data_IF_511166568579
#
_entry.id   IF_511166568579
#
_cell.length_a   1.000
_cell.length_b   1.000
_cell.length_c   1.000
_cell.angle_alpha   90.00
_cell.angle_beta   90.00
_cell.angle_gamma   90.00
#
_symmetry.space_group_name_H-M   'P 1'
#
loop_
_entity.id
_entity.type
_entity.pdbx_description
1 polymer ?
#
# COMPACT_ATOMS: atom_id res chain seq x y z
N UNK A 1 4.77 -19.60 4.98
CA UNK A 1 4.16 -18.15 4.66
C UNK A 1 3.20 -17.93 5.57
N UNK A 2 3.45 -17.92 6.87
CA UNK A 2 2.20 -17.35 7.48
C UNK A 2 2.07 -15.55 7.81
N UNK A 3 1.45 -14.55 7.45
CA UNK A 3 1.09 -13.59 7.61
C UNK A 3 0.15 -13.70 9.13
N UNK A 4 1.25 -13.21 9.71
CA UNK A 4 0.44 -12.97 11.29
C UNK A 4 0.00 -12.10 11.59
N UNK A 5 -1.73 -11.67 11.41
CA UNK A 5 -2.69 -10.68 11.95
C UNK A 5 -2.19 -11.10 13.01
N UNK A 6 -1.27 -10.71 14.34
CA UNK A 6 -1.95 -9.88 15.53
C UNK A 6 -2.02 -8.93 15.49
N UNK A 7 -3.35 -8.87 15.65
CA UNK A 7 -5.03 -8.03 16.03
C UNK A 7 -4.24 -7.09 17.37
N UNK A 8 -3.93 -5.38 17.37
CA UNK A 8 -3.62 -4.62 18.22
C UNK A 8 -3.39 -3.41 17.96
N UNK A 9 -2.56 -3.02 17.13
CA UNK A 9 -2.08 -1.76 16.68
C UNK A 9 -2.57 -1.63 15.36
N UNK A 10 -3.58 -2.96 14.54
CA UNK A 10 -3.65 -2.22 13.30
C UNK A 10 -4.56 -1.19 12.69
N UNK A 11 -5.30 -0.72 13.38
CA UNK A 11 -6.37 0.42 13.13
C UNK A 11 -5.94 1.58 12.17
N UNK A 12 -4.38 2.03 12.42
CA UNK A 12 -3.71 3.13 11.91
C UNK A 12 -3.13 2.53 10.61
N UNK A 13 -2.64 1.12 10.82
CA UNK A 13 -2.24 -0.06 9.23
C UNK A 13 -3.31 -0.16 8.04
N UNK A 14 -4.32 -0.33 8.61
CA UNK A 14 -5.60 -0.70 7.65
C UNK A 14 -6.42 0.31 7.25
N UNK A 15 -6.04 1.30 8.33
CA UNK A 15 -6.69 2.82 6.90
C UNK A 15 -5.83 3.55 6.32
N UNK A 16 -4.35 3.41 6.61
CA UNK A 16 -3.56 3.66 5.87
C UNK A 16 -3.23 2.99 4.45
N UNK A 17 -3.14 1.72 4.70
CA UNK A 17 -3.54 0.36 3.60
C UNK A 17 -4.49 1.16 2.61
N UNK A 18 -6.13 0.99 2.98
CA UNK A 18 -6.87 1.74 2.27
C UNK A 18 -6.61 2.59 1.61
N UNK A 19 -6.43 4.11 2.31
CA UNK A 19 -6.35 5.09 1.68
C UNK A 19 -4.92 4.91 0.33
N UNK A 20 -3.85 3.99 0.39
CA UNK A 20 -2.65 3.80 -0.31
C UNK A 20 -3.54 3.10 -1.37
N UNK A 21 -4.47 1.93 -1.41
CA UNK A 21 -5.20 1.45 -2.14
C UNK A 21 -5.80 2.14 -2.86
N UNK A 22 -6.75 2.93 -2.09
CA UNK A 22 -7.12 4.23 -2.96
C UNK A 22 -6.76 4.98 -3.93
N UNK A 23 -5.40 5.80 -3.35
CA UNK A 23 -4.51 6.35 -4.27
C UNK A 23 -3.74 6.07 -5.38
N UNK A 24 -3.18 4.27 -5.19
CA UNK A 24 -3.09 3.66 -5.97
C UNK A 24 -3.67 3.48 -7.52
N UNK A 25 -5.35 2.83 -6.90
CA UNK A 25 -6.38 3.08 -8.33
C UNK A 25 -6.10 4.37 -8.76
N UNK A 26 -6.55 5.30 -7.84
CA UNK A 26 -6.34 7.06 -8.44
C UNK A 26 -5.38 7.54 -9.79
N UNK A 27 -4.18 7.04 -9.26
CA UNK A 27 -2.90 7.01 -9.93
C UNK A 27 -2.94 5.91 -10.90
N UNK A 28 -3.60 4.67 -11.31
CA UNK A 28 -4.12 4.11 -12.41
C UNK A 28 -3.25 2.49 -12.12
N UNK A 29 -2.88 2.34 -11.09
CA UNK A 29 -2.22 0.87 -10.27
C UNK A 29 -3.40 0.39 -10.05
N UNK A 30 -3.38 -1.21 -10.52
CA UNK A 30 -4.57 -1.85 -9.66
C UNK A 30 -4.07 -2.35 -8.58
N UNK A 31 -4.92 -2.09 -7.05
CA UNK A 31 -4.14 -2.70 -6.04
C UNK A 31 -4.51 -3.55 -5.55
N UNK A 32 -5.92 -4.59 -6.73
CA UNK A 32 -6.87 -5.35 -6.05
C UNK A 32 -7.83 -4.53 -5.27
N UNK A 33 -8.00 -5.84 -4.18
CA UNK A 33 -9.55 -4.79 -3.34
C UNK A 33 -9.14 -3.55 -2.36
N UNK A 34 -10.11 -2.45 -2.40
CA UNK A 34 -9.52 -1.63 -0.79
C UNK A 34 -9.75 -2.12 0.45
N UNK A 35 -9.64 -3.01 0.98
CA UNK A 35 -10.05 -4.03 2.28
C UNK A 35 -8.86 -3.48 3.12
N UNK A 36 -7.87 -2.60 3.66
CA UNK A 36 -6.70 -2.21 4.03
C UNK A 36 -5.62 -3.15 4.29
N UNK A 37 -5.71 -4.35 3.91
CA UNK A 37 -5.17 -5.06 3.67
C UNK A 37 -4.14 -5.66 2.77
N UNK A 38 -2.91 -5.65 3.06
CA UNK A 38 -1.37 -5.56 2.23
C UNK A 38 -1.68 -6.66 1.32
N UNK A 39 -1.82 -7.27 0.60
CA UNK A 39 -2.27 -8.41 -0.51
C UNK A 39 -0.98 -8.49 -1.41
N UNK A 40 -0.88 -9.60 -1.98
CA UNK A 40 0.03 -9.26 -3.35
C UNK A 40 -0.26 -8.10 -4.53
N UNK A 41 -1.60 -8.21 -4.90
CA UNK A 41 -1.78 -7.23 -5.53
C UNK A 41 -1.80 -5.80 -5.63
N UNK A 42 -1.72 -5.14 -4.01
CA UNK A 42 -1.51 -3.80 -3.05
C UNK A 42 0.06 -4.13 -3.45
N UNK A 43 0.91 -5.04 -3.00
CA UNK A 43 2.37 -4.85 -3.31
C UNK A 43 2.88 -5.47 -4.83
N UNK A 44 2.24 -5.48 -5.30
CA UNK A 44 2.84 -5.32 -6.66
C UNK A 44 2.20 -3.66 -7.54
N UNK A 45 1.41 -3.66 -7.75
CA UNK A 45 0.82 -2.13 -7.59
C UNK A 45 1.59 -0.94 -6.93
N UNK A 46 1.97 -1.35 -5.55
CA UNK A 46 2.81 -0.19 -5.05
C UNK A 46 4.10 -0.19 -5.96
N UNK A 47 4.67 -1.61 -5.51
CA UNK A 47 6.11 -2.12 -6.66
C UNK A 47 6.17 -1.18 -7.86
N UNK A 48 5.54 -1.31 -8.71
CA UNK A 48 5.15 -0.95 -9.75
C UNK A 48 5.21 0.92 -9.64
N UNK A 49 4.47 1.09 -8.86
CA UNK A 49 4.20 2.92 -8.67
C UNK A 49 5.63 3.48 -8.03
N UNK A 50 6.16 2.99 -6.89
CA UNK A 50 7.11 2.64 -6.39
C UNK A 50 8.85 3.22 -7.43
N UNK A 51 8.86 2.28 -8.62
CA UNK A 51 10.11 1.80 -9.63
C UNK A 51 9.69 3.08 -10.65
N UNK A 52 8.42 3.72 -11.08
CA UNK A 52 8.32 4.72 -11.74
C UNK A 52 8.41 6.12 -11.09
N UNK A 53 8.09 5.96 -10.47
CA UNK A 53 8.17 7.32 -9.02
C UNK A 53 9.97 7.51 -8.34
N UNK A 54 10.95 5.97 -9.33
CA UNK A 54 12.13 6.01 -8.60
C UNK A 54 12.52 5.99 -6.76
N UNK A 55 11.48 5.35 -6.35
CA UNK A 55 11.77 5.16 -5.01
C UNK A 55 11.86 3.41 -4.55
N UNK A 56 11.87 3.45 -3.52
CA UNK A 56 12.60 2.01 -3.12
C UNK A 56 11.19 0.98 -3.08
N UNK A 57 11.64 0.08 -4.08
CA UNK A 57 10.01 -1.04 -4.37
C UNK A 57 10.45 -1.71 -3.56
N UNK A 58 9.12 -2.58 -3.53
CA UNK A 58 9.20 -4.10 -2.52
C UNK A 58 8.68 -3.36 -1.19
N UNK A 59 8.28 -2.41 -0.44
CA UNK A 59 7.86 -2.75 1.28
C UNK A 59 6.96 -1.30 1.21
N UNK A 60 5.66 -1.48 1.48
CA UNK A 60 5.39 0.19 2.35
C UNK A 60 6.30 1.11 2.43
N UNK A 61 6.69 1.97 1.79
CA UNK A 61 7.47 3.13 2.57
C UNK A 61 6.94 4.28 2.98
N UNK A 62 7.74 5.10 3.68
CA UNK A 62 6.72 6.34 4.10
C UNK A 62 6.80 7.63 2.59
N UNK A 63 8.11 6.83 2.04
CA UNK A 63 8.17 8.06 0.88
C UNK A 63 7.18 7.68 0.29
N UNK A 64 6.86 6.54 -0.04
CA UNK A 64 5.51 6.49 -1.31
C UNK A 64 4.00 6.98 -0.56
N UNK A 65 3.74 6.77 0.97
CA UNK A 65 2.75 7.21 1.47
C UNK A 65 2.71 8.37 1.68
N UNK A 66 3.76 9.56 1.36
CA UNK A 66 3.54 10.74 1.51
C UNK A 66 3.65 11.24 -0.01
N UNK A 67 3.96 10.77 -1.19
CA UNK A 67 3.81 11.07 -2.52
C UNK A 67 2.23 11.04 -2.61
N UNK A 68 1.64 9.58 -2.45
CA UNK A 68 0.55 9.31 -2.86
C UNK A 68 -0.58 10.58 -1.72
N UNK A 69 0.25 11.08 -0.67
CA UNK A 69 -0.88 11.81 -0.19
C UNK A 69 -1.96 11.46 1.43
N UNK A 70 -1.74 10.16 1.19
CA UNK A 70 -1.79 9.34 2.67
C UNK A 70 -1.70 9.92 3.71
N UNK A 71 -0.48 10.68 4.10
CA UNK A 71 0.53 11.17 5.93
C UNK A 71 0.31 12.98 5.10
#
# INVERSE_FOLDING_TARGET
MQWYLTLCETNTTADIVSRLQAALDKAGYNPGNIDGALGAETMSALSIFQKDNSLPSGQLTMAALKKLGVL
#
